data_IF_860852948800
#
_entry.id   IF_860852948800
#
_cell.length_a   1.000
_cell.length_b   1.000
_cell.length_c   1.000
_cell.angle_alpha   90.00
_cell.angle_beta   90.00
_cell.angle_gamma   90.00
#
_symmetry.space_group_name_H-M   'P 1'
#
loop_
_entity.id
_entity.type
_entity.pdbx_description
1 polymer ?
#
# COMPACT_ATOMS: atom_id res chain seq x y z
N UNK A 1 -13.74 -24.67 -5.85
CA UNK A 1 -13.08 -24.09 -5.02
C UNK A 1 -12.27 -24.99 -3.83
N UNK A 2 -11.28 -25.31 -3.66
CA UNK A 2 -10.51 -26.20 -2.50
C UNK A 2 -11.06 -25.09 -1.02
N UNK A 3 -11.49 -26.26 -0.12
CA UNK A 3 -11.89 -25.66 1.19
C UNK A 3 -10.46 -25.53 1.85
N UNK A 4 -9.89 -24.56 2.02
CA UNK A 4 -8.58 -24.25 2.39
C UNK A 4 -9.01 -24.27 4.37
N UNK A 5 -7.99 -25.60 4.34
CA UNK A 5 -8.15 -25.53 5.96
C UNK A 5 -7.21 -24.61 6.75
N UNK A 6 -7.12 -24.03 7.48
CA UNK A 6 -5.84 -22.98 8.59
C UNK A 6 -6.28 -23.69 9.69
N UNK A 7 -4.74 -23.33 10.32
CA UNK A 7 -4.53 -24.03 11.82
C UNK A 7 -5.73 -23.49 12.63
N UNK A 8 -5.84 -24.18 13.93
CA UNK A 8 -6.80 -23.29 15.13
C UNK A 8 -5.48 -22.49 15.44
N UNK A 9 -6.47 -21.56 16.48
CA UNK A 9 -5.81 -20.37 17.30
C UNK A 9 -4.50 -19.40 16.83
N UNK A 10 -4.99 -19.49 15.55
CA UNK A 10 -4.13 -18.06 14.55
C UNK A 10 -4.79 -16.74 14.83
N UNK A 11 -3.93 -15.90 15.85
CA UNK A 11 -4.34 -14.79 15.80
C UNK A 11 -4.61 -13.16 15.22
N UNK A 12 -4.19 -14.13 13.92
CA UNK A 12 -4.36 -12.94 12.47
C UNK A 12 -4.37 -13.39 11.21
N UNK A 13 -5.66 -13.11 10.65
CA UNK A 13 -6.09 -13.86 9.61
C UNK A 13 -5.42 -13.51 8.59
N UNK A 14 -4.26 -11.99 7.98
CA UNK A 14 -3.35 -12.10 7.07
C UNK A 14 -2.14 -11.12 7.87
N UNK A 15 -1.33 -11.64 6.76
CA UNK A 15 0.34 -11.05 7.04
C UNK A 15 0.54 -10.66 5.58
N UNK A 16 0.83 -9.52 5.67
CA UNK A 16 1.06 -8.19 4.22
C UNK A 16 2.84 -8.84 4.39
N UNK A 17 3.39 -9.39 3.04
CA UNK A 17 4.59 -9.79 3.38
C UNK A 17 4.58 -8.77 2.36
N UNK A 18 5.98 -7.73 2.03
CA UNK A 18 6.45 -7.10 0.44
C UNK A 18 7.24 -5.72 1.07
N UNK A 19 7.17 -4.78 0.12
CA UNK A 19 7.81 -3.61 0.19
C UNK A 19 7.02 -2.80 0.54
N UNK A 20 7.09 -1.86 1.74
CA UNK A 20 6.75 -0.71 2.15
C UNK A 20 7.36 0.40 1.59
N UNK A 21 6.82 1.46 1.29
CA UNK A 21 7.25 3.18 0.71
C UNK A 21 6.48 4.04 1.21
N UNK A 22 7.17 5.03 0.45
CA UNK A 22 6.26 6.59 0.10
C UNK A 22 6.04 6.79 -1.20
N UNK A 23 4.68 6.93 -1.53
CA UNK A 23 4.32 7.22 -2.70
C UNK A 23 4.68 8.96 -2.48
N UNK A 24 5.34 9.60 -3.45
CA UNK A 24 4.89 11.14 -3.72
C UNK A 24 4.29 11.57 -4.79
N UNK A 25 2.96 12.50 -4.82
CA UNK A 25 1.91 12.82 -6.00
C UNK A 25 1.97 13.83 -5.97
N UNK A 26 2.27 14.56 -7.53
CA UNK A 26 2.15 15.81 -7.71
C UNK A 26 0.98 16.25 -7.42
N UNK A 27 0.90 17.43 -6.70
CA UNK A 27 -0.38 18.19 -6.41
C UNK A 27 -0.74 18.90 -7.97
N UNK A 28 0.27 19.14 -8.85
CA UNK A 28 -0.28 19.56 -9.81
C UNK A 28 -0.54 18.98 -11.26
N UNK A 29 -1.88 18.77 -11.16
CA UNK A 29 -2.01 16.97 -12.14
C UNK A 29 -2.15 18.10 -13.77
N UNK A 30 -1.16 16.97 -14.28
CA UNK A 30 -0.83 17.59 -16.32
C UNK A 30 0.37 18.12 -16.05
N UNK A 31 1.35 18.69 -14.87
CA UNK A 31 2.79 19.05 -15.00
C UNK A 31 3.47 18.39 -15.50
N UNK A 32 4.42 18.04 -16.67
CA UNK A 32 5.70 17.48 -16.76
C UNK A 32 6.09 18.10 -15.25
N UNK A 33 6.90 16.59 -14.49
CA UNK A 33 7.62 16.39 -13.37
C UNK A 33 8.15 17.12 -13.24
N UNK A 34 9.43 17.99 -13.77
CA UNK A 34 10.26 19.27 -13.51
C UNK A 34 10.11 20.66 -13.80
N UNK A 35 8.34 20.81 -13.90
CA UNK A 35 7.15 22.11 -12.87
C UNK A 35 6.42 22.01 -11.85
N UNK A 36 6.23 20.86 -11.45
CA UNK A 36 5.70 20.14 -9.98
C UNK A 36 6.62 20.98 -9.06
N UNK A 37 5.89 22.07 -8.61
CA UNK A 37 6.42 23.27 -6.98
C UNK A 37 6.46 22.20 -5.59
N UNK A 38 5.28 21.45 -5.80
CA UNK A 38 5.04 20.48 -4.81
C UNK A 38 4.51 19.18 -4.88
N UNK A 39 4.55 18.14 -3.72
CA UNK A 39 4.10 16.87 -3.39
C UNK A 39 3.65 16.62 -2.01
N UNK A 40 2.63 15.59 -2.39
CA UNK A 40 1.67 15.26 -1.31
C UNK A 40 2.20 13.93 -1.18
N UNK A 41 2.59 13.55 0.50
CA UNK A 41 3.02 12.19 0.95
C UNK A 41 2.22 11.29 1.25
N UNK A 42 2.44 10.12 0.99
CA UNK A 42 1.25 8.94 0.91
C UNK A 42 2.14 7.60 1.55
N UNK A 43 1.08 6.52 2.18
CA UNK A 43 1.02 5.38 2.45
C UNK A 43 1.74 4.69 0.85
N UNK A 44 2.91 4.16 0.45
CA UNK A 44 3.05 3.19 -0.85
C UNK A 44 3.18 1.74 -0.36
N UNK A 45 3.71 1.37 -1.39
CA UNK A 45 3.42 -0.53 -1.51
C UNK A 45 2.52 -1.03 -1.31
N UNK A 46 1.91 -2.43 -2.07
CA UNK A 46 0.77 -2.78 -2.27
C UNK A 46 0.19 -3.86 -0.70
N UNK A 47 1.66 -4.30 -0.55
CA UNK A 47 1.14 -4.95 0.69
C UNK A 47 0.95 -4.22 1.49
N UNK A 48 1.77 -2.89 2.21
CA UNK A 48 1.19 -2.38 2.88
C UNK A 48 0.01 -1.37 2.87
N UNK A 49 -0.75 -1.03 1.62
CA UNK A 49 -1.78 -0.56 1.26
C UNK A 49 -2.50 -1.75 1.57
N UNK A 50 -2.74 -2.95 1.24
CA UNK A 50 -3.52 -3.89 2.27
C UNK A 50 -3.38 -4.27 3.60
N UNK A 51 -2.21 -4.01 4.10
CA UNK A 51 -2.08 -3.85 5.39
C UNK A 51 -2.81 -3.18 6.25
N UNK A 52 -2.76 -1.77 5.44
CA UNK A 52 -3.65 -0.36 6.03
C UNK A 52 -4.56 -0.03 5.95
N UNK A 53 -5.03 -0.51 4.76
CA UNK A 53 -6.51 -0.13 4.26
C UNK A 53 -7.78 -1.43 4.97
N UNK A 54 -8.45 -0.67 5.95
CA UNK A 54 -10.11 -0.81 5.61
C UNK A 54 -10.53 0.42 5.24
#
# INVERSE_FOLDING_TARGET
>A
MGQTRFATGRQLDLICLGRLGVDLYAQQVGARLEDVSSFAKYLGGSSANIAFGP
#
